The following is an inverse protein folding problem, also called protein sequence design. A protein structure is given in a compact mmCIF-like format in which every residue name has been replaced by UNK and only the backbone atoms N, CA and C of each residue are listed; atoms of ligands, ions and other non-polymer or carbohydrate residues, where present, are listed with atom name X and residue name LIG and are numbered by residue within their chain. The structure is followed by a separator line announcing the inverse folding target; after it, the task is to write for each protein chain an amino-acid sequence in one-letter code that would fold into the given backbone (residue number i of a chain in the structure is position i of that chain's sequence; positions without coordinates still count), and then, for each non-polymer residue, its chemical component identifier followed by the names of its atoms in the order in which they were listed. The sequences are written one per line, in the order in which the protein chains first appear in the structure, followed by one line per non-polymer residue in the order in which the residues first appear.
data_IF_972880365470
#
_entry.id   IF_972880365470
#
_cell.length_a   1.000
_cell.length_b   1.000
_cell.length_c   1.000
_cell.angle_alpha   90.00
_cell.angle_beta   90.00
_cell.angle_gamma   90.00
#
_symmetry.space_group_name_H-M   'P 1'
#
loop_
_entity.id
_entity.type
_entity.pdbx_description
1 polymer ?
#
# COMPACT_ATOMS: atom_id res chain seq x y z
N UNK A 1 19.11 2.96 -3.00
CA UNK A 1 17.79 3.39 -3.08
C UNK A 1 17.59 4.79 -3.29
N UNK A 2 16.96 5.40 -4.21
CA UNK A 2 15.80 6.13 -5.08
C UNK A 2 14.38 6.38 -4.63
N UNK A 3 14.21 7.54 -4.23
CA UNK A 3 13.19 8.01 -3.33
C UNK A 3 11.27 7.88 -5.03
N UNK A 4 10.69 6.64 -4.10
CA UNK A 4 9.50 6.54 -5.13
C UNK A 4 8.19 7.69 -4.80
N UNK A 5 7.94 8.20 -3.62
CA UNK A 5 7.20 8.76 -3.61
C UNK A 5 6.97 9.47 -2.34
N UNK A 6 6.34 10.60 -1.70
CA UNK A 6 6.18 11.07 -0.95
C UNK A 6 4.80 11.37 -0.50
N UNK A 7 4.34 11.19 0.29
CA UNK A 7 2.49 11.55 0.88
C UNK A 7 2.74 12.83 1.92
N UNK A 8 2.33 13.64 2.00
CA UNK A 8 1.44 14.38 2.92
C UNK A 8 0.18 13.71 3.14
N UNK A 9 0.00 13.25 4.55
CA UNK A 9 -0.84 12.89 5.10
C UNK A 9 -1.92 13.75 5.58
N UNK A 10 -1.44 14.92 6.39
CA UNK A 10 -2.12 16.37 6.18
C UNK A 10 -2.64 16.77 5.59
N UNK A 11 -2.82 16.46 4.31
CA UNK A 11 -3.30 16.86 2.67
C UNK A 11 -4.72 15.93 2.42
N UNK A 12 -4.41 14.55 2.93
CA UNK A 12 -5.74 13.78 2.53
C UNK A 12 -7.00 14.31 2.49
N UNK A 13 -7.77 13.82 2.14
CA UNK A 13 -9.40 13.71 2.31
C UNK A 13 -9.83 13.29 2.68
N UNK A 14 -8.96 12.69 3.61
CA UNK A 14 -9.65 11.34 4.62
C UNK A 14 -8.24 10.60 4.69
N UNK A 15 -8.09 10.54 6.33
CA UNK A 15 -6.99 9.86 7.31
C UNK A 15 -7.11 8.72 7.79
N UNK A 16 -7.20 7.43 7.18
CA UNK A 16 -7.34 6.26 7.65
C UNK A 16 -6.62 5.90 9.27
N UNK A 17 -7.71 5.47 10.31
CA UNK A 17 -7.39 4.93 11.59
C UNK A 17 -5.51 4.99 11.85
N UNK A 18 -4.97 4.16 10.91
CA UNK A 18 -3.64 3.28 11.13
C UNK A 18 -2.48 4.66 10.45
N UNK A 19 -2.86 5.96 10.41
CA UNK A 19 -2.22 7.31 9.83
C UNK A 19 -2.81 8.13 10.83
N UNK A 20 -3.67 8.48 12.04
CA UNK A 20 -3.90 9.56 12.35
C UNK A 20 -2.38 9.64 13.36
N UNK A 21 -1.23 9.43 13.52
CA UNK A 21 -0.34 9.86 14.08
C UNK A 21 0.83 9.85 13.43
N UNK A 22 0.57 10.11 11.99
CA UNK A 22 1.10 10.18 10.83
C UNK A 22 1.05 11.67 10.04
N UNK A 23 2.15 12.37 9.90
CA UNK A 23 2.04 13.64 9.04
C UNK A 23 2.24 13.06 7.80
N UNK A 24 3.48 12.66 7.34
CA UNK A 24 4.15 12.33 6.55
C UNK A 24 4.99 10.80 6.09
N UNK A 25 4.51 10.65 5.09
CA UNK A 25 5.72 9.34 4.78
C UNK A 25 6.44 9.71 3.72
N UNK A 26 7.58 9.18 3.60
CA UNK A 26 8.70 8.70 2.14
C UNK A 26 9.10 7.69 2.41
N UNK A 27 9.06 7.21 0.38
CA UNK A 27 9.49 6.00 0.31
C UNK A 27 10.42 6.11 -0.86
N UNK A 28 11.59 5.07 -0.45
CA UNK A 28 12.58 4.46 -0.83
C UNK A 28 12.76 3.45 -1.85
N UNK A 29 13.06 3.39 -2.65
CA UNK A 29 13.27 1.68 -3.16
C UNK A 29 14.76 1.36 -3.62
N UNK A 30 15.12 -0.17 -3.76
CA UNK A 30 16.45 -0.18 -4.63
C UNK A 30 16.27 0.44 -5.76
N UNK A 31 17.04 0.45 -6.62
CA UNK A 31 17.47 1.21 -8.27
C UNK A 31 17.67 -0.05 -8.87
N UNK A 32 18.08 -1.22 -8.37
CA UNK A 32 18.23 -2.38 -9.01
C UNK A 32 17.31 -3.73 -9.12
N UNK A 33 16.77 -3.72 -8.26
CA UNK A 33 15.96 -5.02 -7.63
C UNK A 33 14.52 -4.61 -6.87
N UNK A 34 13.77 -5.43 -6.77
CA UNK A 34 12.68 -4.97 -6.27
C UNK A 34 12.77 -5.65 -4.74
N UNK A 35 11.98 -5.27 -3.64
CA UNK A 35 12.18 -5.99 -2.40
C UNK A 35 11.73 -7.11 -2.04
N UNK A 36 12.30 -8.53 -1.99
CA UNK A 36 11.84 -9.53 -1.52
C UNK A 36 11.62 -10.41 -0.07
N UNK A 37 10.22 -9.82 0.82
CA UNK A 37 9.94 -9.83 1.98
C UNK A 37 11.22 -9.01 2.92
N UNK A 38 11.94 -8.53 2.65
CA UNK A 38 13.33 -7.53 3.00
C UNK A 38 12.35 -6.71 4.54
N UNK A 39 13.24 -6.57 5.58
CA UNK A 39 12.78 -5.49 6.46
C UNK A 39 12.96 -4.48 5.74
N UNK A 40 12.08 -3.29 6.50
CA UNK A 40 12.10 -2.00 5.93
C UNK A 40 13.68 -1.28 6.38
N UNK A 41 14.35 -0.87 5.32
CA UNK A 41 15.49 0.14 5.59
C UNK A 41 16.65 -1.17 4.66
N UNK A 42 15.98 -2.38 4.14
CA UNK A 42 16.71 -3.45 3.49
C UNK A 42 16.00 -3.07 1.71
N UNK A 43 16.72 -2.84 0.68
CA UNK A 43 16.07 -3.02 -0.75
C UNK A 43 14.89 -2.02 -0.46
N UNK A 44 13.83 -1.66 0.46
CA UNK A 44 13.57 -0.30 0.20
C UNK A 44 13.65 0.30 1.65
N UNK A 45 12.90 1.62 1.61
CA UNK A 45 12.71 2.26 3.12
C UNK A 45 11.74 3.09 3.33
N UNK A 46 10.57 2.67 4.05
CA UNK A 46 9.66 3.79 4.36
C UNK A 46 10.40 4.45 5.75
N UNK A 47 9.77 6.04 5.77
CA UNK A 47 9.74 6.83 6.65
C UNK A 47 8.53 7.41 6.97
N UNK A 48 8.38 7.02 8.11
CA UNK A 48 6.90 7.60 8.68
C UNK A 48 7.35 8.83 9.74
N UNK A 49 6.51 9.93 9.26
CA UNK A 49 7.10 11.05 9.87
C UNK A 49 5.85 11.52 11.18
N UNK A 50 6.05 11.81 12.28
CA UNK A 50 4.76 12.24 13.19
C UNK A 50 4.60 13.39 12.96
N UNK A 51 5.57 14.20 12.75
CA UNK A 51 5.38 15.59 13.15
C UNK A 51 6.84 16.11 11.42
N UNK A 52 5.61 17.29 10.66
CA UNK A 52 6.62 18.01 9.81
C UNK A 52 7.01 19.24 9.28
N UNK A 53 7.15 19.65 10.64
CA UNK A 53 7.55 20.89 11.51
C UNK A 53 9.19 21.26 11.30
N UNK A 54 9.76 20.19 11.69
CA UNK A 54 11.16 20.59 12.15
C UNK A 54 11.82 19.53 10.76
N UNK A 55 11.05 19.03 9.57
CA UNK A 55 11.93 18.24 8.53
C UNK A 55 12.14 19.33 7.33
N UNK A 56 13.36 19.08 7.71
CA UNK A 56 14.43 20.63 6.73
C UNK A 56 13.86 19.71 5.00
N UNK A 57 13.83 21.00 4.32
CA UNK A 57 13.79 20.16 2.70
C UNK A 57 15.49 19.38 2.14
N UNK A 58 15.41 18.18 1.61
CA UNK A 58 16.86 17.74 1.40
C UNK A 58 17.09 18.89 -0.36
N UNK A 59 17.45 19.51 -0.50
CA UNK A 59 17.79 19.94 -1.96
C UNK A 59 18.94 19.47 -2.61
N UNK A 60 19.03 19.11 -3.71
CA UNK A 60 19.80 18.99 -4.69
C UNK A 60 21.09 17.61 -4.57
N UNK A 61 20.38 16.73 -3.47
CA UNK A 61 21.00 15.75 -3.63
C UNK A 61 20.83 14.62 -5.07
N UNK A 62 22.00 14.94 -5.70
CA UNK A 62 22.30 13.98 -6.83
C UNK A 62 21.87 11.96 -6.36
N UNK A 63 21.26 12.05 -7.58
CA UNK A 63 20.55 10.39 -7.53
C UNK A 63 20.43 10.75 -8.96
N UNK A 64 20.59 9.50 -9.35
CA UNK A 64 20.26 8.94 -10.65
C UNK A 64 19.33 7.93 -10.97
N UNK A 65 17.65 8.37 -10.88
CA UNK A 65 16.42 7.60 -11.23
C UNK A 65 16.31 7.78 -12.59
N UNK A 66 15.21 6.91 -12.96
CA UNK A 66 14.53 6.48 -14.61
C UNK A 66 12.99 7.05 -13.84
N UNK A 67 12.87 7.12 -12.26
CA UNK A 67 11.36 7.48 -12.19
C UNK A 67 11.11 9.25 -12.26
N UNK A 68 9.92 9.11 -13.26
CA UNK A 68 9.87 10.65 -13.66
C UNK A 68 8.87 10.93 -12.49
N UNK A 69 9.53 12.32 -12.27
CA UNK A 69 8.60 13.01 -10.59
C UNK A 69 7.43 13.90 -11.70
N UNK A 70 6.39 13.55 -10.67
CA UNK A 70 5.13 14.14 -10.83
C UNK A 70 4.42 14.63 -9.79
N UNK A 71 3.21 15.44 -9.05
CA UNK A 71 2.64 15.99 -8.58
C UNK A 71 0.89 14.62 -8.57
N UNK A 72 0.95 14.44 -7.61
CA UNK A 72 -0.74 13.53 -7.79
C UNK A 72 -1.90 14.54 -6.25
N UNK A 73 -2.67 14.42 -6.81
CA UNK A 73 -3.87 15.47 -6.60
C UNK A 73 -4.56 14.38 -5.61
N UNK A 74 -4.75 14.22 -4.43
CA UNK A 74 -5.63 13.09 -4.08
C UNK A 74 -7.39 13.44 -4.17
N UNK A 75 -8.00 12.38 -4.03
CA UNK A 75 -9.44 12.77 -4.57
C UNK A 75 -10.34 11.51 -3.59
N UNK A 76 -11.33 11.90 -2.73
CA UNK A 76 -11.56 10.86 -1.86
C UNK A 76 -12.38 10.44 -2.93
N UNK A 77 -12.68 8.57 -2.32
CA UNK A 77 -13.05 7.67 -3.61
C UNK A 77 -14.12 6.66 -2.07
N UNK A 78 -15.53 6.90 -2.37
CA UNK A 78 -16.48 6.33 -1.40
C UNK A 78 -16.75 5.09 -1.90
N UNK A 79 -16.82 4.36 -3.07
CA UNK A 79 -16.88 3.02 -3.60
C UNK A 79 -15.67 2.86 -3.62
N UNK A 80 -14.82 1.88 -2.87
CA UNK A 80 -13.79 0.90 -2.89
C UNK A 80 -14.00 -0.19 -2.22
N UNK A 81 -14.16 -1.28 -3.17
CA UNK A 81 -14.56 -2.61 -2.41
C UNK A 81 -13.60 -3.45 -2.64
N UNK A 82 -13.54 -4.67 -1.80
CA UNK A 82 -13.09 -5.86 -1.43
C UNK A 82 -12.23 -6.41 -3.26
N UNK A 83 -11.24 -7.26 -3.40
CA UNK A 83 -10.80 -8.37 -3.78
C UNK A 83 -11.59 -9.47 -3.49
N UNK A 84 -11.85 -10.56 -4.64
CA UNK A 84 -12.87 -11.47 -4.37
C UNK A 84 -12.64 -12.42 -3.10
N UNK A 85 -10.76 -12.09 -2.93
CA UNK A 85 -10.36 -13.68 -1.57
C UNK A 85 -11.18 -12.63 -0.37
N UNK A 86 -10.74 -10.91 -0.48
CA UNK A 86 -11.05 -10.60 0.57
C UNK A 86 -12.60 -10.68 1.01
N UNK A 87 -13.43 -10.23 0.23
CA UNK A 87 -14.60 -10.66 0.21
C UNK A 87 -15.40 -11.87 0.94
N UNK A 88 -15.17 -13.18 0.19
CA UNK A 88 -14.93 -14.38 1.00
C UNK A 88 -14.33 -13.91 2.19
N UNK A 89 -13.51 -13.61 2.60
CA UNK A 89 -12.76 -14.13 4.12
C UNK A 89 -13.87 -13.11 4.76
N UNK A 90 -14.34 -11.98 4.60
CA UNK A 90 -15.34 -11.28 5.44
C UNK A 90 -16.71 -12.17 5.85
N UNK A 91 -17.05 -12.77 4.72
CA UNK A 91 -18.63 -13.33 4.56
C UNK A 91 -18.36 -14.95 5.54
N UNK A 92 -17.15 -15.41 5.74
CA UNK A 92 -16.57 -16.50 6.05
C UNK A 92 -16.64 -15.89 7.43
N UNK A 93 -16.29 -14.58 8.26
CA UNK A 93 -16.42 -14.34 9.17
C UNK A 93 -17.49 -14.30 9.98
N UNK A 94 -18.31 -13.88 8.90
CA UNK A 94 -19.82 -13.53 9.37
C UNK A 94 -20.43 -14.88 8.97
N UNK A 95 -20.27 -16.01 8.72
CA UNK A 95 -20.40 -17.34 8.50
C UNK A 95 -22.00 -17.48 7.01
N UNK A 96 -21.49 -16.46 6.61
CA UNK A 96 -22.28 -16.23 5.41
C UNK A 96 -21.75 -16.95 4.25
N UNK A 97 -22.83 -17.93 3.57
CA UNK A 97 -22.32 -19.48 2.67
C UNK A 97 -22.08 -18.26 1.23
N UNK A 98 -21.12 -18.90 0.59
CA UNK A 98 -20.55 -18.20 -0.67
C UNK A 98 -21.76 -19.05 -1.52
N UNK A 99 -22.96 -18.53 -2.15
CA UNK A 99 -24.03 -18.96 -3.01
C UNK A 99 -23.72 -18.57 -4.31
N UNK A 100 -24.39 -18.56 -5.27
CA UNK A 100 -24.38 -18.04 -6.54
C UNK A 100 -24.84 -16.68 -6.74
N UNK A 101 -25.69 -16.16 -5.93
CA UNK A 101 -26.27 -15.08 -5.58
C UNK A 101 -25.18 -13.77 -5.15
N UNK A 102 -24.66 -14.85 -4.49
CA UNK A 102 -23.64 -13.67 -3.65
C UNK A 102 -22.27 -13.86 -4.61
N UNK A 103 -22.07 -14.45 -5.77
CA UNK A 103 -20.94 -14.55 -6.90
C UNK A 103 -21.63 -13.41 -7.87
N UNK A 104 -22.94 -13.44 -8.18
CA UNK A 104 -23.65 -12.38 -9.23
C UNK A 104 -23.58 -11.25 -8.14
N UNK A 105 -24.18 -11.18 -6.85
CA UNK A 105 -23.98 -9.95 -6.02
C UNK A 105 -22.42 -9.34 -6.62
N UNK A 106 -21.49 -10.23 -5.97
CA UNK A 106 -20.11 -9.35 -6.03
C UNK A 106 -19.48 -8.76 -7.48
N UNK A 107 -19.90 -9.30 -8.78
CA UNK A 107 -19.78 -9.33 -10.19
C UNK A 107 -20.32 -8.17 -10.18
N UNK A 108 -21.47 -7.41 -9.76
CA UNK A 108 -22.54 -6.77 -10.45
C UNK A 108 -22.25 -5.47 -9.75
N UNK A 109 -21.95 -5.32 -8.66
CA UNK A 109 -22.14 -4.21 -7.54
C UNK A 109 -20.76 -4.17 -6.83
N UNK A 110 -20.05 -4.57 -6.84
CA UNK A 110 -18.35 -4.52 -6.12
C UNK A 110 -17.72 -4.26 -7.14
N UNK A 111 -17.60 -3.14 -7.04
CA UNK A 111 -15.83 -2.73 -7.48
C UNK A 111 -15.03 -1.97 -6.83
N UNK A 112 -13.50 -2.50 -6.72
CA UNK A 112 -12.13 -2.46 -6.23
C UNK A 112 -11.55 -1.09 -7.41
N UNK A 113 -11.02 -0.67 -6.92
CA UNK A 113 -10.01 0.79 -7.24
C UNK A 113 -9.01 0.43 -7.31
N UNK A 114 -8.33 0.49 -8.64
CA UNK A 114 -6.66 0.39 -8.99
C UNK A 114 -6.05 1.52 -8.74
N UNK A 115 -5.25 1.39 -8.65
CA UNK A 115 -4.18 2.78 -8.60
C UNK A 115 -3.55 3.13 -7.40
N UNK A 116 -2.80 4.55 -7.37
CA UNK A 116 -2.44 4.79 -5.75
C UNK A 116 -3.16 5.09 -4.89
N UNK A 117 -3.46 4.11 -3.95
CA UNK A 117 -4.76 4.85 -3.23
C UNK A 117 -3.96 4.73 -1.77
N UNK A 118 -4.50 5.23 -0.65
CA UNK A 118 -4.45 5.71 0.69
C UNK A 118 -5.32 5.01 1.52
N UNK A 119 -5.57 4.06 2.36
CA UNK A 119 -6.98 3.27 2.88
C UNK A 119 -7.29 2.53 1.96
N UNK A 120 -8.75 2.11 1.64
CA UNK A 120 -9.34 1.06 1.31
C UNK A 120 -9.02 -0.24 1.23
N UNK A 121 -9.68 -0.74 0.47
CA UNK A 121 -9.43 -2.10 0.12
C UNK A 121 -8.20 -2.51 -0.30
N UNK A 122 -7.23 -3.69 -1.05
CA UNK A 122 -5.56 -3.68 -1.47
C UNK A 122 -6.81 -3.83 -2.85
N UNK A 123 -6.13 -3.81 -4.06
CA UNK A 123 -6.09 -4.42 -5.47
C UNK A 123 -5.41 -5.32 -5.57
N UNK A 124 -5.72 -6.87 -5.49
CA UNK A 124 -4.78 -8.30 -5.54
C UNK A 124 -4.68 -8.20 -6.88
N UNK A 125 -3.73 -8.83 -7.25
CA UNK A 125 -3.68 -9.36 -8.99
C UNK A 125 -3.69 -11.10 -8.66
N UNK A 126 -2.86 -11.60 -7.38
CA UNK A 126 -2.58 -12.73 -7.82
C UNK A 126 -3.83 -13.65 -6.47
N UNK A 127 -3.80 -13.28 -5.12
CA UNK A 127 -3.91 -13.52 -3.84
C UNK A 127 -3.94 -12.87 -3.04
N UNK A 128 -4.88 -12.82 -1.96
CA UNK A 128 -4.54 -12.17 -0.61
C UNK A 128 -3.35 -11.44 -0.58
N UNK A 129 -3.04 -10.48 0.39
CA UNK A 129 -1.61 -10.13 0.71
C UNK A 129 -0.83 -10.88 1.07
N UNK A 130 0.17 -11.71 1.22
CA UNK A 130 0.63 -12.88 2.02
C UNK A 130 1.90 -11.59 2.87
N UNK A 131 1.58 -11.09 3.68
CA UNK A 131 2.57 -10.81 4.94
C UNK A 131 3.62 -11.42 5.53
N UNK A 132 3.27 -12.54 5.41
CA UNK A 132 4.34 -13.65 6.09
C UNK A 132 3.81 -15.20 6.19
N UNK A 133 4.80 -16.12 6.00
CA UNK A 133 4.14 -17.69 6.12
C UNK A 133 2.71 -18.07 7.34
N UNK A 134 2.12 -18.51 6.39
CA UNK A 134 0.60 -18.37 7.02
C UNK A 134 -0.14 -17.40 7.43
N UNK A 135 0.32 -16.24 6.50
CA UNK A 135 -0.24 -14.71 7.31
C UNK A 135 -0.20 -14.67 8.79
N UNK A 136 0.78 -15.04 9.53
CA UNK A 136 1.85 -15.23 10.65
C UNK A 136 2.56 -14.24 11.00
N UNK A 137 2.73 -12.93 10.69
CA UNK A 137 3.87 -11.78 10.74
C UNK A 137 3.41 -11.73 12.52
N UNK A 138 4.39 -11.25 12.93
CA UNK A 138 4.96 -11.02 14.59
C UNK A 138 4.25 -9.25 14.68
N UNK A 139 4.29 -8.72 13.41
CA UNK A 139 3.22 -7.49 14.16
C UNK A 139 2.16 -7.33 13.36
N UNK A 140 1.44 -8.55 13.22
CA UNK A 140 -0.26 -8.43 12.41
C UNK A 140 -0.44 -7.28 11.42
N UNK A 141 0.59 -7.13 10.61
CA UNK A 141 0.20 -5.35 9.60
C UNK A 141 -1.05 -5.46 9.39
N UNK A 142 -1.62 -4.60 9.12
CA UNK A 142 -2.84 -3.95 8.62
C UNK A 142 -2.57 -3.20 6.88
N UNK A 143 -3.12 -3.92 6.00
CA UNK A 143 -3.15 -3.02 4.89
C UNK A 143 -3.36 -1.21 4.94
N UNK A 144 -2.06 -0.59 4.28
CA UNK A 144 -2.37 1.03 4.65
C UNK A 144 -2.55 1.96 3.31
N UNK A 145 -1.73 1.17 2.28
CA UNK A 145 -1.52 2.03 1.16
C UNK A 145 -1.04 1.33 -0.25
N UNK A 146 -1.85 1.33 -1.41
CA UNK A 146 -0.52 0.48 -2.49
C UNK A 146 0.00 1.74 -3.53
N UNK A 147 0.67 1.06 -4.85
CA UNK A 147 1.30 1.74 -5.23
C UNK A 147 1.13 0.75 -6.47
N UNK A 148 0.81 1.14 -7.71
CA UNK A 148 0.83 0.46 -8.83
C UNK A 148 2.16 0.76 -9.68
N UNK A 149 1.78 -0.23 -10.46
CA UNK A 149 3.01 0.11 -11.87
C UNK A 149 2.30 1.82 -12.94
N UNK A 150 2.90 2.11 -13.30
CA UNK A 150 2.69 3.80 -13.65
C UNK A 150 3.54 3.93 -15.10
N UNK A 151 2.64 4.02 -16.11
CA UNK A 151 3.97 4.66 -17.27
C UNK A 151 4.56 5.84 -17.22
N UNK A 152 3.61 6.91 -16.67
CA UNK A 152 3.56 8.21 -16.49
C UNK A 152 4.58 9.00 -15.48
N UNK A 153 5.00 7.83 -14.52
CA UNK A 153 5.99 7.74 -13.16
C UNK A 153 7.50 6.65 -13.44
N UNK A 154 7.18 5.94 -14.79
CA UNK A 154 8.52 5.04 -15.15
C UNK A 154 8.68 4.66 -14.11
N UNK A 155 7.66 4.05 -13.96
CA UNK A 155 7.67 2.88 -12.43
C UNK A 155 6.79 1.58 -12.75
N UNK A 156 7.56 0.45 -12.31
CA UNK A 156 6.83 -0.96 -12.84
C UNK A 156 7.28 -1.72 -11.44
N UNK A 157 6.41 -3.00 -11.19
CA UNK A 157 6.06 -3.83 -9.98
C UNK A 157 5.99 -5.17 -10.79
N UNK A 158 7.57 -5.38 -11.23
CA UNK A 158 7.42 -6.83 -12.33
C UNK A 158 6.92 -6.29 -13.75
N UNK A 159 5.91 -7.31 -13.61
CA UNK A 159 4.72 -7.35 -15.14
C UNK A 159 3.79 -6.49 -14.52
N UNK A 160 3.91 -5.22 -14.87
CA UNK A 160 2.68 -4.39 -14.32
C UNK A 160 1.87 -4.87 -12.90
N UNK A 161 3.13 -5.01 -12.12
CA UNK A 161 1.83 -4.97 -11.10
C UNK A 161 1.75 -4.00 -9.69
N UNK A 162 1.73 -4.60 -9.00
CA UNK A 162 0.88 -3.63 -7.75
C UNK A 162 2.18 -3.13 -6.35
N UNK A 163 2.68 -2.56 -5.78
CA UNK A 163 3.01 -3.01 -4.05
C UNK A 163 2.28 -2.42 -3.16
N UNK A 164 2.22 -2.98 -2.13
CA UNK A 164 1.37 -2.78 -0.86
C UNK A 164 2.31 -3.14 0.06
N UNK A 165 1.59 -2.12 1.00
CA UNK A 165 2.20 -1.31 2.27
C UNK A 165 1.35 -1.75 3.21
N UNK A 166 1.69 -2.24 4.46
CA UNK A 166 1.34 -2.41 5.62
C UNK A 166 1.94 -1.61 6.60
N UNK A 167 0.93 -1.67 7.63
CA UNK A 167 1.51 -0.71 8.89
C UNK A 167 1.46 -1.89 10.09
N UNK A 168 2.53 -2.39 10.70
CA UNK A 168 1.89 -3.21 12.67
C UNK A 168 1.08 -2.96 13.20
N UNK A 169 0.34 -3.41 14.18
CA UNK A 169 -0.85 -3.47 14.79
C UNK A 169 -0.97 -3.66 16.34
N UNK A 170 0.64 -4.69 16.75
CA UNK A 170 0.69 -4.78 17.77
C UNK A 170 1.36 -3.58 18.80
N UNK A 171 1.12 -3.64 19.90
CA UNK A 171 1.34 -2.29 20.49
C UNK A 171 3.29 -2.57 20.96
N UNK A 172 4.13 -3.35 20.44
CA UNK A 172 5.27 -3.50 20.18
C UNK A 172 5.71 -3.15 19.15
N UNK A 173 4.87 -3.56 17.54
CA UNK A 173 4.96 -3.37 16.27
C UNK A 173 4.42 -1.86 15.15
N UNK A 174 3.35 -0.82 16.12
CA UNK A 174 3.04 0.02 15.84
C UNK A 174 3.44 0.58 14.87
N UNK A 175 5.19 0.93 14.60
CA UNK A 175 6.24 1.57 13.84
C UNK A 175 6.95 0.85 13.22
N UNK A 176 6.47 -0.24 12.75
CA UNK A 176 6.68 -1.45 12.07
C UNK A 176 6.08 -1.49 10.68
N UNK A 177 6.74 -1.36 9.67
CA UNK A 177 6.46 -1.17 8.12
C UNK A 177 6.59 -2.42 7.27
N UNK A 178 5.94 -2.98 6.54
CA UNK A 178 5.75 -4.32 6.01
C UNK A 178 5.31 -4.02 4.72
N UNK A 179 6.49 -4.42 3.69
CA UNK A 179 5.72 -4.65 1.81
C UNK A 179 5.64 -5.63 1.30
N UNK A 180 4.53 -5.94 0.66
CA UNK A 180 4.66 -7.17 -0.09
C UNK A 180 4.19 -6.31 -1.84
N UNK A 181 4.12 -6.97 -2.94
CA UNK A 181 4.05 -7.08 -3.95
C UNK A 181 3.72 -8.00 -5.10
N UNK A 182 2.98 -7.63 -5.78
CA UNK A 182 2.24 -8.71 -6.68
C UNK A 182 2.51 -8.42 -8.40
N UNK A 183 2.63 -9.16 -9.40
CA UNK A 183 2.71 -8.58 -10.37
C UNK A 183 1.98 -9.41 -11.43
N UNK A 184 1.72 -9.70 -12.75
CA UNK A 184 0.85 -10.63 -13.11
C UNK A 184 1.80 -12.07 -14.06
#
# INVERSE_FOLDING_TARGET
MIPLCQINITQLPYIPELLKDIEMITLFIDSDELPDNNPNGQKWCLRAYKCIKDLVPILNVPYESNIMVFEMKPSLIEEDYPCWDDFVEELNKQNIPITEEVNEFYDNHLNNVSGFKVGGWPTTIQSEIYWAPYNQHPVNPLFVFQIDSTEKGNWYWGDSGVGYFGRGTTSEGSNEWVIEWQCF
#
